data_IF_594410247264
#
_entry.id   IF_594410247264
#
_cell.length_a   1.000
_cell.length_b   1.000
_cell.length_c   1.000
_cell.angle_alpha   90.00
_cell.angle_beta   90.00
_cell.angle_gamma   90.00
#
_symmetry.space_group_name_H-M   'P 1'
#
loop_
_entity.id
_entity.type
_entity.pdbx_description
1 polymer ?
#
# COMPACT_ATOMS: atom_id res chain seq x y z
N UNK A 1 3.63 -22.30 -24.25
CA UNK A 1 2.46 -21.90 -24.15
C UNK A 1 2.09 -22.91 -22.99
N UNK A 2 1.32 -22.14 -21.77
CA UNK A 2 1.89 -22.23 -20.28
C UNK A 2 0.47 -23.37 -20.52
N UNK A 3 0.81 -24.54 -19.70
CA UNK A 3 -0.26 -25.66 -19.55
C UNK A 3 -1.59 -25.70 -18.93
N UNK A 4 -2.21 -24.20 -18.23
CA UNK A 4 -3.14 -24.00 -17.42
C UNK A 4 -3.99 -23.28 -18.40
N UNK A 5 -3.05 -22.86 -19.86
CA UNK A 5 -4.01 -22.10 -20.99
C UNK A 5 -4.94 -22.96 -21.58
N UNK A 6 -3.58 -23.86 -22.11
CA UNK A 6 -4.49 -25.34 -22.34
C UNK A 6 -5.80 -26.08 -21.72
N UNK A 7 -5.63 -26.32 -20.63
CA UNK A 7 -6.74 -26.72 -19.35
C UNK A 7 -8.12 -25.90 -19.67
N UNK A 8 -7.88 -24.69 -19.46
CA UNK A 8 -9.04 -23.47 -20.31
C UNK A 8 -9.41 -23.76 -21.42
N UNK A 9 -8.45 -23.75 -22.29
CA UNK A 9 -9.30 -23.79 -24.13
C UNK A 9 -10.03 -24.80 -24.27
N UNK A 10 -9.94 -25.96 -23.64
CA UNK A 10 -10.41 -27.41 -23.49
C UNK A 10 -11.56 -27.77 -22.97
N UNK A 11 -11.85 -26.60 -21.81
CA UNK A 11 -13.04 -26.29 -20.95
C UNK A 11 -13.52 -25.45 -21.31
N UNK A 12 -13.61 -24.59 -22.50
CA UNK A 12 -14.35 -22.88 -22.89
C UNK A 12 -14.95 -23.37 -23.87
N UNK A 13 -16.71 -23.41 -23.93
CA UNK A 13 -17.69 -23.52 -24.57
C UNK A 13 -17.64 -21.83 -26.16
N UNK A 14 -17.90 -20.77 -24.89
CA UNK A 14 -16.93 -19.33 -25.52
C UNK A 14 -16.04 -19.07 -25.92
N UNK A 15 -15.53 -18.19 -26.52
CA UNK A 15 -14.31 -17.36 -26.80
C UNK A 15 -13.87 -17.03 -25.54
N UNK A 16 -12.21 -17.44 -25.34
CA UNK A 16 -11.50 -16.90 -24.03
C UNK A 16 -10.68 -16.49 -24.50
N UNK A 17 -9.89 -15.79 -23.73
CA UNK A 17 -9.34 -14.55 -24.05
C UNK A 17 -8.36 -14.24 -23.11
N UNK A 18 -6.88 -14.45 -23.00
CA UNK A 18 -6.14 -13.60 -22.39
C UNK A 18 -5.89 -12.11 -22.54
N UNK A 19 -5.96 -11.24 -20.99
CA UNK A 19 -6.38 -9.78 -21.16
C UNK A 19 -5.54 -8.66 -20.43
N UNK A 20 -5.60 -7.47 -20.88
CA UNK A 20 -4.96 -6.54 -19.70
C UNK A 20 -3.73 -6.88 -19.24
N UNK A 21 -2.97 -6.58 -18.16
CA UNK A 21 -1.59 -6.67 -17.40
C UNK A 21 -1.03 -7.60 -18.26
N UNK A 22 -2.34 -8.91 -18.28
CA UNK A 22 -0.89 -10.32 -18.37
C UNK A 22 -0.75 -10.50 -19.87
N UNK A 23 -0.98 -9.63 -20.54
CA UNK A 23 -0.87 -9.23 -22.24
C UNK A 23 0.20 -8.54 -22.35
N UNK A 24 0.07 -7.39 -21.80
CA UNK A 24 1.31 -6.45 -21.77
C UNK A 24 2.56 -6.71 -21.16
N UNK A 25 2.52 -7.38 -19.68
CA UNK A 25 3.60 -7.97 -19.18
C UNK A 25 4.53 -8.82 -20.02
N UNK A 26 3.66 -9.54 -20.79
CA UNK A 26 4.05 -10.60 -21.99
C UNK A 26 5.00 -9.69 -22.67
N UNK A 27 3.96 -8.83 -23.49
CA UNK A 27 4.76 -8.29 -24.45
C UNK A 27 5.91 -7.53 -24.42
N UNK A 28 6.09 -7.34 -23.09
CA UNK A 28 7.30 -6.67 -21.81
C UNK A 28 8.42 -7.39 -21.87
N UNK A 29 8.03 -8.79 -22.26
CA UNK A 29 9.00 -9.84 -21.73
C UNK A 29 9.38 -10.68 -20.34
N UNK A 30 8.58 -10.00 -19.69
CA UNK A 30 8.44 -10.22 -17.65
C UNK A 30 7.94 -12.05 -18.22
N UNK A 31 8.37 -12.39 -16.87
CA UNK A 31 8.56 -13.92 -16.68
C UNK A 31 7.23 -14.41 -15.74
N UNK A 32 6.85 -13.58 -15.26
CA UNK A 32 5.72 -13.88 -14.39
C UNK A 32 4.54 -13.02 -14.53
N UNK A 33 3.55 -13.57 -14.75
CA UNK A 33 2.51 -12.83 -15.58
C UNK A 33 1.05 -13.41 -14.26
N UNK A 34 0.37 -13.14 -13.97
CA UNK A 34 -1.16 -13.01 -13.13
C UNK A 34 -1.78 -13.12 -14.32
N UNK A 35 -2.74 -14.31 -14.37
CA UNK A 35 -3.38 -15.14 -15.42
C UNK A 35 -5.15 -14.51 -15.53
N UNK A 36 -4.76 -13.11 -15.97
CA UNK A 36 -6.59 -12.99 -16.16
C UNK A 36 -6.90 -13.27 -17.52
N UNK A 37 -8.27 -13.55 -17.46
CA UNK A 37 -8.90 -14.22 -18.42
C UNK A 37 -10.46 -13.09 -19.04
N UNK A 38 -10.61 -13.14 -19.91
CA UNK A 38 -12.56 -12.57 -20.24
C UNK A 38 -12.60 -14.09 -21.03
N UNK A 39 -14.05 -14.01 -21.25
CA UNK A 39 -15.08 -15.36 -21.86
C UNK A 39 -16.32 -14.38 -22.23
N UNK A 40 -16.67 -14.27 -23.36
CA UNK A 40 -17.56 -13.75 -24.30
C UNK A 40 -19.16 -15.19 -24.12
N UNK A 41 -18.97 -14.89 -22.53
CA UNK A 41 -20.17 -15.78 -22.47
C UNK A 41 -20.27 -15.50 -20.45
N UNK A 42 -20.44 -16.96 -19.80
CA UNK A 42 -20.65 -17.42 -18.80
C UNK A 42 -19.11 -17.93 -17.69
N UNK A 43 -18.34 -16.68 -16.91
CA UNK A 43 -17.19 -16.76 -16.51
C UNK A 43 -17.56 -18.07 -15.60
N UNK A 44 -18.52 -17.76 -14.19
CA UNK A 44 -19.05 -18.95 -13.68
C UNK A 44 -19.36 -20.57 -14.43
N UNK A 45 -19.97 -20.39 -15.44
CA UNK A 45 -20.28 -21.82 -16.30
C UNK A 45 -18.73 -22.54 -16.43
N UNK A 46 -17.96 -21.39 -17.08
CA UNK A 46 -16.31 -22.22 -17.38
C UNK A 46 -15.85 -22.59 -16.02
N UNK A 47 -15.92 -21.80 -14.73
CA UNK A 47 -14.86 -22.15 -13.38
C UNK A 47 -15.68 -23.12 -13.27
N UNK A 48 -16.86 -23.69 -13.25
CA UNK A 48 -17.29 -25.25 -13.11
C UNK A 48 -17.08 -26.36 -13.59
N UNK A 49 -16.85 -25.99 -15.20
CA UNK A 49 -16.43 -27.05 -16.21
C UNK A 49 -14.22 -27.64 -15.83
N UNK A 50 -14.02 -26.31 -15.28
CA UNK A 50 -12.92 -26.53 -14.76
C UNK A 50 -12.41 -27.01 -13.63
N UNK A 51 -13.39 -27.42 -12.76
CA UNK A 51 -13.46 -28.36 -11.61
C UNK A 51 -13.05 -27.47 -10.25
N UNK A 52 -12.72 -26.32 -10.48
CA UNK A 52 -12.20 -25.32 -9.72
C UNK A 52 -13.34 -25.11 -8.09
N UNK A 53 -12.98 -25.23 -6.68
CA UNK A 53 -13.64 -24.61 -5.64
C UNK A 53 -13.47 -22.98 -5.80
N UNK A 54 -14.96 -22.52 -6.85
CA UNK A 54 -15.00 -21.38 -7.22
C UNK A 54 -15.17 -20.27 -6.05
N UNK A 55 -14.65 -19.44 -5.59
CA UNK A 55 -15.31 -18.25 -5.37
C UNK A 55 -16.11 -17.21 -6.22
N UNK A 56 -17.00 -17.25 -6.80
CA UNK A 56 -18.00 -16.33 -7.46
C UNK A 56 -18.59 -15.02 -7.02
N UNK A 57 -17.78 -14.08 -7.49
CA UNK A 57 -18.50 -13.05 -6.74
C UNK A 57 -19.67 -12.28 -8.16
N UNK A 58 -20.92 -13.16 -7.30
CA UNK A 58 -22.23 -12.82 -8.55
C UNK A 58 -22.15 -11.54 -9.15
N UNK A 59 -21.78 -10.63 -8.00
CA UNK A 59 -22.16 -9.14 -8.51
C UNK A 59 -21.45 -8.79 -10.20
N UNK A 60 -19.97 -8.87 -10.24
CA UNK A 60 -19.61 -8.75 -11.50
C UNK A 60 -19.07 -9.65 -12.14
N UNK A 61 -19.88 -11.11 -12.38
CA UNK A 61 -19.41 -11.98 -12.93
C UNK A 61 -18.01 -12.53 -13.43
N UNK A 62 -17.30 -12.87 -11.74
CA UNK A 62 -16.14 -13.11 -11.74
C UNK A 62 -15.84 -14.50 -11.24
N UNK A 63 -14.93 -15.06 -11.19
CA UNK A 63 -14.89 -16.43 -10.95
C UNK A 63 -12.81 -16.77 -10.25
N UNK A 64 -12.38 -16.59 -9.37
CA UNK A 64 -10.99 -17.84 -8.88
C UNK A 64 -11.00 -18.58 -9.11
N UNK A 65 -10.04 -19.43 -9.95
CA UNK A 65 -10.41 -20.83 -10.11
C UNK A 65 -8.65 -21.22 -10.08
N UNK A 66 -8.25 -22.63 -9.96
CA UNK A 66 -6.83 -22.76 -9.48
C UNK A 66 -6.46 -24.07 -10.68
N UNK A 67 -6.11 -23.70 -11.71
CA UNK A 67 -5.53 -24.59 -12.51
C UNK A 67 -4.49 -24.93 -12.70
N UNK A 68 -4.05 -26.69 -12.80
CA UNK A 68 -2.70 -26.79 -12.57
C UNK A 68 -1.87 -26.21 -11.55
N UNK A 69 -2.67 -25.78 -10.56
CA UNK A 69 -1.37 -25.38 -9.15
C UNK A 69 -1.76 -23.91 -9.47
N UNK A 70 -1.87 -23.50 -10.51
CA UNK A 70 -1.75 -21.68 -10.78
C UNK A 70 -3.70 -20.78 -10.64
N UNK A 71 -3.46 -19.71 -9.85
CA UNK A 71 -4.53 -18.89 -10.26
C UNK A 71 -5.04 -18.50 -10.96
N UNK A 72 -5.69 -18.58 -11.14
CA UNK A 72 -6.47 -18.11 -12.74
C UNK A 72 -7.73 -17.43 -12.70
N UNK A 73 -7.90 -16.11 -12.77
CA UNK A 73 -9.22 -14.85 -12.76
C UNK A 73 -9.81 -14.96 -14.15
N UNK A 74 -10.88 -15.26 -14.29
CA UNK A 74 -12.03 -15.31 -15.19
C UNK A 74 -12.98 -14.39 -14.79
N UNK A 75 -13.25 -13.51 -15.84
CA UNK A 75 -14.31 -12.58 -15.84
C UNK A 75 -15.19 -12.89 -17.21
N UNK A 76 -16.66 -12.73 -17.54
CA UNK A 76 -17.78 -12.52 -18.23
C UNK A 76 -16.81 -11.13 -19.10
N UNK A 77 -17.08 -11.30 -20.01
CA UNK A 77 -17.23 -9.83 -21.16
C UNK A 77 -18.54 -8.62 -20.78
N UNK A 78 -17.60 -7.72 -20.16
CA UNK A 78 -18.49 -6.38 -19.86
C UNK A 78 -18.26 -5.01 -20.40
N UNK A 79 -19.68 -4.49 -20.53
CA UNK A 79 -19.53 -3.14 -20.65
C UNK A 79 -19.24 -2.30 -19.51
N UNK A 80 -18.68 -0.92 -19.60
CA UNK A 80 -19.24 -0.11 -18.21
C UNK A 80 -19.50 0.92 -18.89
N UNK A 81 -20.67 2.30 -18.50
CA UNK A 81 -21.27 3.18 -18.50
C UNK A 81 -21.51 4.12 -17.36
N UNK A 82 -20.82 5.32 -17.38
CA UNK A 82 -20.91 6.23 -16.25
C UNK A 82 -22.20 7.25 -15.92
N UNK A 83 -23.42 7.32 -15.36
CA UNK A 83 -23.89 8.32 -15.12
C UNK A 83 -23.60 9.40 -14.69
N UNK A 84 -22.53 9.80 -14.04
CA UNK A 84 -22.10 11.39 -13.59
C UNK A 84 -20.37 10.97 -13.44
N UNK A 85 -19.82 12.19 -13.31
CA UNK A 85 -18.37 12.11 -12.99
C UNK A 85 -18.41 11.47 -11.85
N UNK A 86 -16.90 10.64 -11.65
CA UNK A 86 -16.79 10.24 -10.62
C UNK A 86 -17.49 9.10 -10.30
N UNK A 87 -18.21 8.51 -10.75
CA UNK A 87 -19.30 7.39 -10.54
C UNK A 87 -18.81 5.86 -10.48
N UNK A 88 -19.54 5.15 -9.41
CA UNK A 88 -19.80 3.97 -9.89
C UNK A 88 -19.95 3.14 -10.86
N UNK A 89 -19.53 2.63 -12.12
CA UNK A 89 -19.72 2.03 -13.35
C UNK A 89 -21.05 1.23 -13.17
N UNK A 90 -21.71 1.61 -14.09
CA UNK A 90 -23.24 0.48 -14.07
C UNK A 90 -22.40 -0.67 -15.45
N UNK A 91 -22.46 -1.89 -14.72
CA UNK A 91 -21.85 -2.94 -15.45
C UNK A 91 -22.85 -3.41 -15.91
N UNK A 92 -22.70 -3.95 -17.54
CA UNK A 92 -23.71 -4.04 -18.13
C UNK A 92 -22.87 -5.34 -19.14
N UNK A 93 -23.26 -6.74 -18.94
CA UNK A 93 -22.94 -7.89 -20.12
C UNK A 93 -22.50 -7.28 -21.74
N UNK A 94 -21.38 -7.47 -22.00
CA UNK A 94 -20.52 -7.06 -23.44
C UNK A 94 -21.10 -8.31 -24.27
N UNK A 95 -21.03 -8.29 -25.52
CA UNK A 95 -21.12 -9.00 -26.50
C UNK A 95 -19.26 -9.31 -27.19
N UNK A 96 -18.88 -8.43 -27.09
CA UNK A 96 -17.63 -8.61 -27.40
C UNK A 96 -16.55 -8.63 -27.06
N UNK A 97 -15.29 -8.96 -27.04
CA UNK A 97 -13.90 -8.44 -26.40
C UNK A 97 -13.47 -7.57 -26.33
N UNK A 98 -13.83 -6.57 -27.76
CA UNK A 98 -13.58 -4.97 -27.66
C UNK A 98 -14.64 -4.36 -26.93
N UNK A 99 -16.02 -4.40 -26.65
CA UNK A 99 -16.84 -3.82 -26.05
C UNK A 99 -15.62 -3.69 -24.50
N UNK A 100 -15.49 -4.95 -24.24
CA UNK A 100 -14.55 -5.02 -22.68
C UNK A 100 -12.81 -4.18 -22.71
N UNK A 101 -12.43 -4.18 -23.60
CA UNK A 101 -10.92 -3.68 -24.14
C UNK A 101 -11.16 -2.21 -23.96
N UNK A 102 -13.02 -1.78 -24.32
CA UNK A 102 -12.97 -0.45 -24.54
C UNK A 102 -13.37 0.56 -23.37
N UNK A 103 -13.95 0.02 -21.97
CA UNK A 103 -13.79 0.37 -21.00
C UNK A 103 -12.58 0.30 -20.09
N UNK A 104 -11.47 -0.56 -20.60
CA UNK A 104 -10.21 0.23 -19.89
C UNK A 104 -9.78 1.33 -19.22
N UNK A 105 -8.55 1.31 -18.44
CA UNK A 105 -7.85 2.71 -18.15
C UNK A 105 -7.09 3.26 -19.43
N UNK A 106 -6.35 2.34 -19.72
CA UNK A 106 -5.18 2.54 -20.40
C UNK A 106 -5.06 1.58 -21.61
N UNK A 107 -4.29 2.00 -23.16
CA UNK A 107 -4.17 1.27 -24.37
C UNK A 107 -3.63 0.47 -24.54
N UNK A 108 -2.48 0.41 -23.17
CA UNK A 108 -1.26 -0.38 -23.03
C UNK A 108 -1.76 -1.94 -22.21
N UNK A 109 -3.38 -1.35 -21.32
CA UNK A 109 -3.76 -2.76 -20.64
C UNK A 109 -5.27 -3.05 -21.28
N UNK A 110 -5.80 -2.41 -22.73
CA UNK A 110 -6.98 -2.19 -23.35
C UNK A 110 -6.07 -3.65 -24.50
N UNK A 111 -5.47 -4.63 -24.72
CA UNK A 111 -4.96 -5.57 -25.36
C UNK A 111 -5.67 -6.79 -24.95
N UNK A 112 -5.78 -7.79 -25.59
CA UNK A 112 -6.38 -9.20 -25.34
C UNK A 112 -5.20 -10.06 -26.92
N UNK A 113 -5.14 -11.58 -25.95
CA UNK A 113 -4.90 -12.58 -26.79
C UNK A 113 -6.17 -13.43 -26.78
N UNK A 114 -6.27 -13.81 -28.17
CA UNK A 114 -7.52 -15.23 -28.09
C UNK A 114 -6.49 -16.41 -27.83
N UNK A 115 -7.65 -17.69 -26.95
CA UNK A 115 -7.13 -18.86 -26.79
C UNK A 115 -7.75 -19.80 -27.90
N UNK A 116 -8.37 -19.05 -28.59
CA UNK A 116 -8.40 -20.42 -29.80
C UNK A 116 -7.22 -21.23 -30.60
N UNK A 117 -6.29 -21.19 -30.11
CA UNK A 117 -5.08 -21.63 -31.22
C UNK A 117 -4.35 -21.23 -31.52
N UNK A 118 -4.75 -19.87 -32.35
CA UNK A 118 -4.32 -18.94 -33.21
C UNK A 118 -3.18 -18.32 -32.49
N UNK A 119 -3.78 -17.82 -31.61
CA UNK A 119 -3.02 -16.59 -30.24
C UNK A 119 -2.96 -15.07 -30.68
N UNK A 120 -3.45 -15.32 -31.47
CA UNK A 120 -4.24 -13.92 -32.05
C UNK A 120 -4.34 -12.61 -31.04
N UNK A 121 -3.44 -11.43 -31.50
CA UNK A 121 -3.22 -10.42 -30.78
C UNK A 121 -4.47 -9.39 -31.37
N UNK A 122 -5.45 -8.73 -30.17
CA UNK A 122 -6.71 -7.70 -30.49
C UNK A 122 -6.18 -6.56 -29.67
N UNK A 123 -5.83 -5.74 -30.42
CA UNK A 123 -5.30 -4.35 -29.89
C UNK A 123 -6.50 -3.61 -30.72
N UNK A 124 -7.55 -3.50 -30.63
CA UNK A 124 -8.22 -1.66 -31.26
C UNK A 124 -7.90 -0.87 -30.88
N UNK A 125 -7.05 -0.17 -30.07
CA UNK A 125 -6.45 0.78 -29.01
C UNK A 125 -5.43 1.28 -28.88
N UNK A 126 -4.57 0.70 -30.26
CA UNK A 126 -3.26 0.59 -30.51
C UNK A 126 -1.97 0.48 -29.09
N UNK A 127 -2.73 -0.14 -28.59
CA UNK A 127 -1.67 -0.45 -26.83
C UNK A 127 -0.24 -0.76 -27.35
N UNK A 128 -0.19 -1.81 -28.35
CA UNK A 128 0.98 -1.96 -28.84
C UNK A 128 2.03 -1.20 -29.19
N UNK A 129 1.26 0.21 -29.87
CA UNK A 129 2.25 1.06 -30.77
C UNK A 129 2.48 2.01 -29.52
N UNK A 130 1.61 2.32 -28.46
CA UNK A 130 1.87 2.40 -26.91
C UNK A 130 2.84 2.41 -26.43
N UNK A 131 2.91 1.07 -25.78
CA UNK A 131 3.99 0.28 -25.19
C UNK A 131 5.23 0.40 -26.07
N UNK A 132 5.48 0.32 -27.23
CA UNK A 132 6.86 0.62 -27.75
C UNK A 132 7.32 1.82 -27.47
N UNK A 133 6.32 2.94 -27.88
CA UNK A 133 6.64 4.15 -27.62
C UNK A 133 7.08 4.78 -26.40
N UNK A 134 6.71 3.59 -24.94
CA UNK A 134 6.87 3.94 -23.59
C UNK A 134 6.28 4.77 -23.17
N UNK A 135 4.49 4.47 -23.79
CA UNK A 135 4.12 6.30 -23.69
C UNK A 135 2.34 5.49 -22.86
N UNK A 136 1.89 6.52 -21.59
CA UNK A 136 0.45 5.85 -21.29
C UNK A 136 -0.86 6.91 -22.13
N UNK A 137 -1.99 6.28 -22.40
CA UNK A 137 -2.76 7.02 -23.16
C UNK A 137 -3.89 6.37 -23.22
N UNK A 138 -5.12 7.69 -22.58
CA UNK A 138 -6.08 6.69 -22.56
C UNK A 138 -7.14 6.75 -23.63
N UNK A 139 -7.99 5.62 -23.61
CA UNK A 139 -9.02 5.23 -24.49
C UNK A 139 -9.85 5.87 -25.13
N UNK A 140 -10.30 7.07 -24.27
CA UNK A 140 -10.92 8.23 -24.82
C UNK A 140 -11.37 9.76 -24.46
N UNK A 141 -11.85 11.02 -24.71
CA UNK A 141 -11.69 11.91 -23.80
C UNK A 141 -12.10 11.92 -22.43
N UNK A 142 -13.04 11.68 -22.07
CA UNK A 142 -14.05 11.57 -21.01
C UNK A 142 -13.14 10.33 -20.16
N UNK A 143 -12.41 10.00 -20.32
CA UNK A 143 -11.69 8.76 -19.19
C UNK A 143 -11.36 9.01 -17.73
N UNK A 144 -10.95 10.46 -17.77
CA UNK A 144 -10.57 10.47 -16.04
C UNK A 144 -11.66 11.52 -15.55
N UNK A 145 -12.84 11.85 -16.55
CA UNK A 145 -13.89 12.51 -15.91
C UNK A 145 -14.93 11.41 -15.34
N UNK A 146 -14.85 10.03 -15.96
CA UNK A 146 -16.02 9.09 -16.14
C UNK A 146 -15.08 8.23 -14.53
N UNK A 147 -14.32 8.22 -14.74
CA UNK A 147 -13.08 7.84 -13.34
C UNK A 147 -11.64 8.35 -13.23
N UNK A 148 -11.88 9.38 -12.00
CA UNK A 148 -11.15 10.04 -12.12
C UNK A 148 -9.86 9.21 -11.57
N UNK A 149 -9.77 8.23 -10.53
CA UNK A 149 -9.01 7.36 -10.14
C UNK A 149 -8.17 6.58 -11.28
N UNK A 150 -8.37 6.94 -12.24
CA UNK A 150 -7.27 6.52 -13.62
C UNK A 150 -5.95 7.59 -13.49
N UNK A 151 -6.32 8.67 -12.82
CA UNK A 151 -4.94 9.57 -13.15
C UNK A 151 -4.27 9.19 -11.96
N UNK A 152 -4.86 8.49 -10.75
CA UNK A 152 -3.77 8.12 -9.55
C UNK A 152 -2.85 6.80 -10.11
N UNK A 153 -4.07 5.90 -11.13
CA UNK A 153 -3.18 4.73 -11.86
C UNK A 153 -2.35 5.01 -12.52
N UNK A 154 -2.31 6.47 -13.12
CA UNK A 154 -1.43 6.50 -14.17
C UNK A 154 0.05 6.54 -13.91
N UNK A 155 0.05 7.69 -12.59
CA UNK A 155 1.04 7.80 -11.73
C UNK A 155 2.07 6.80 -11.23
N UNK A 156 1.20 5.56 -11.06
CA UNK A 156 1.15 4.17 -10.38
C UNK A 156 1.97 3.69 -11.97
N UNK A 157 1.79 3.58 -13.03
CA UNK A 157 2.18 3.00 -14.26
C UNK A 157 3.14 3.63 -14.76
N UNK A 158 3.14 4.63 -14.85
CA UNK A 158 4.40 5.51 -14.94
C UNK A 158 5.50 5.67 -14.16
N UNK A 159 5.64 5.45 -13.10
CA UNK A 159 6.22 5.08 -12.04
C UNK A 159 6.94 3.62 -12.26
N UNK A 160 6.08 2.91 -12.20
CA UNK A 160 6.70 1.36 -12.84
C UNK A 160 6.94 0.83 -14.45
N UNK A 161 7.33 1.04 -14.95
CA UNK A 161 7.36 1.21 -16.06
C UNK A 161 8.23 2.38 -16.82
N UNK A 162 8.41 3.39 -16.34
CA UNK A 162 9.49 4.48 -16.97
C UNK A 162 8.81 5.27 -18.15
N UNK A 163 7.01 5.34 -17.90
CA UNK A 163 6.69 5.42 -19.60
C UNK A 163 6.65 7.27 -18.72
N UNK A 164 6.07 7.77 -20.31
CA UNK A 164 5.59 9.15 -20.08
C UNK A 164 4.20 9.08 -20.16
N UNK A 165 3.23 10.09 -20.34
CA UNK A 165 1.96 10.72 -20.76
C UNK A 165 2.41 10.81 -21.96
N UNK A 166 1.05 10.59 -23.14
CA UNK A 166 0.86 10.92 -24.39
C UNK A 166 0.07 12.71 -24.07
N UNK A 167 0.84 13.50 -25.26
CA UNK A 167 0.20 14.67 -24.84
C UNK A 167 -1.39 15.24 -24.61
N UNK A 168 -2.11 14.54 -25.02
CA UNK A 168 -3.30 15.02 -24.89
C UNK A 168 -3.91 14.08 -23.47
N UNK A 169 -3.62 12.85 -23.36
CA UNK A 169 -3.71 12.24 -21.94
C UNK A 169 -3.66 13.08 -20.88
N UNK A 170 -1.82 13.75 -21.12
CA UNK A 170 -1.53 14.91 -19.87
C UNK A 170 -2.27 15.61 -19.68
N UNK A 171 -2.99 16.68 -21.07
CA UNK A 171 -3.62 17.74 -20.79
C UNK A 171 -5.18 17.24 -20.28
N UNK A 172 -5.78 15.84 -20.51
CA UNK A 172 -7.14 15.62 -19.57
C UNK A 172 -6.79 15.15 -18.45
N UNK A 173 -5.44 14.60 -18.34
CA UNK A 173 -5.29 14.42 -16.74
C UNK A 173 -4.82 15.37 -15.29
N UNK A 174 -4.08 16.46 -16.19
CA UNK A 174 -4.18 17.89 -15.52
C UNK A 174 -5.57 18.51 -15.04
N UNK A 175 -6.22 18.15 -15.93
CA UNK A 175 -8.26 18.20 -15.52
C UNK A 175 -8.39 17.61 -14.58
N UNK A 176 -8.69 16.31 -14.47
CA UNK A 176 -8.92 15.39 -13.43
C UNK A 176 -9.67 15.95 -11.96
N UNK A 177 -10.72 15.76 -11.49
CA UNK A 177 -11.26 16.27 -10.49
C UNK A 177 -11.44 15.12 -9.27
N UNK A 178 -10.07 14.66 -8.76
CA UNK A 178 -10.24 13.77 -7.70
C UNK A 178 -11.53 14.16 -6.61
N UNK A 179 -12.27 14.89 -6.47
CA UNK A 179 -13.29 15.28 -5.10
C UNK A 179 -14.52 15.06 -6.04
N UNK A 180 -14.88 14.23 -7.33
CA UNK A 180 -15.97 13.99 -7.57
C UNK A 180 -15.66 12.18 -7.32
N UNK A 181 -14.82 11.67 -6.76
CA UNK A 181 -14.20 10.40 -6.15
C UNK A 181 -14.67 9.97 -4.84
N UNK A 182 -15.34 9.16 -4.11
CA UNK A 182 -15.37 8.85 -2.93
C UNK A 182 -14.23 8.66 -1.86
N UNK A 183 -13.92 8.85 -1.13
CA UNK A 183 -12.07 8.63 -0.12
C UNK A 183 -12.09 7.51 -0.32
N UNK A 184 -13.17 6.77 -0.30
CA UNK A 184 -12.42 4.64 -0.08
C UNK A 184 -11.83 4.76 -1.49
N UNK A 185 -12.14 4.99 -2.40
CA UNK A 185 -11.65 4.39 -3.80
C UNK A 185 -10.49 5.26 -3.97
N UNK A 186 -10.59 6.46 -3.64
CA UNK A 186 -9.23 7.32 -4.02
C UNK A 186 -8.23 6.92 -2.78
N UNK A 187 -8.57 6.65 -1.84
CA UNK A 187 -7.23 5.83 -1.24
C UNK A 187 -6.76 4.38 -0.77
N UNK A 188 -7.73 3.57 -1.57
CA UNK A 188 -7.41 2.28 -1.97
C UNK A 188 -6.75 2.45 -3.11
N UNK A 189 -6.66 3.37 -4.06
CA UNK A 189 -5.41 3.13 -5.57
C UNK A 189 -4.46 4.01 -4.36
N UNK A 190 -4.50 4.71 -3.73
CA UNK A 190 -3.38 5.72 -3.33
C UNK A 190 -2.06 4.38 -2.43
N UNK A 191 -2.87 3.91 -1.62
CA UNK A 191 -2.49 2.56 -1.10
C UNK A 191 -1.83 1.44 -2.19
N UNK A 192 -2.90 1.25 -3.45
CA UNK A 192 -2.11 0.17 -4.17
C UNK A 192 -0.36 0.93 -5.00
N UNK A 193 -0.52 2.67 -4.89
CA UNK A 193 0.60 3.14 -5.33
C UNK A 193 1.58 2.64 -4.61
N UNK A 194 1.42 3.36 -3.45
CA UNK A 194 2.79 3.32 -2.15
C UNK A 194 3.23 1.63 -1.92
N UNK A 195 2.59 0.44 -2.49
CA UNK A 195 3.00 -0.04 -2.36
C UNK A 195 3.79 -0.77 -3.09
N UNK A 196 4.02 -0.02 -4.44
CA UNK A 196 4.55 -0.16 -5.58
C UNK A 196 6.33 -0.07 -5.50
N UNK A 197 7.15 -0.88 -6.22
CA UNK A 197 8.07 -0.44 -5.68
C UNK A 197 9.20 0.55 -5.96
N UNK A 198 8.71 1.40 -6.40
CA UNK A 198 9.06 2.67 -7.03
C UNK A 198 7.42 3.75 -6.55
N UNK A 199 7.23 3.83 -5.40
CA UNK A 199 6.25 4.47 -4.48
C UNK A 199 6.93 5.78 -4.68
N UNK A 200 8.15 6.05 -4.35
CA UNK A 200 8.75 7.34 -3.96
C UNK A 200 8.56 8.28 -5.91
N UNK A 201 8.60 7.63 -6.35
CA UNK A 201 8.80 8.26 -7.73
C UNK A 201 7.32 8.44 -8.47
N UNK A 202 6.24 7.31 -7.98
CA UNK A 202 4.70 8.14 -8.46
C UNK A 202 3.97 8.77 -7.51
N UNK A 203 4.41 8.88 -5.84
CA UNK A 203 4.47 10.28 -5.07
C UNK A 203 4.76 11.62 -5.36
N UNK A 204 5.69 11.37 -6.37
CA UNK A 204 6.18 13.15 -6.79
C UNK A 204 5.24 13.36 -8.09
N UNK A 205 4.96 12.23 -9.06
CA UNK A 205 4.24 12.40 -10.16
C UNK A 205 2.57 12.87 -9.97
N UNK A 206 2.45 12.59 -8.28
CA UNK A 206 0.85 12.69 -7.97
C UNK A 206 1.59 14.31 -8.13
N UNK A 207 2.57 14.98 -7.26
CA UNK A 207 2.61 16.32 -7.18
C UNK A 207 3.28 17.14 -7.89
N UNK A 208 3.89 16.64 -8.89
CA UNK A 208 3.97 17.46 -10.53
C UNK A 208 3.16 17.55 -11.57
N UNK A 209 2.03 16.58 -11.12
CA UNK A 209 0.70 16.75 -12.24
C UNK A 209 -0.55 17.24 -11.80
N UNK A 210 -0.01 18.31 -10.25
CA UNK A 210 -1.53 18.97 -9.69
C UNK A 210 -2.52 18.29 -8.80
N UNK A 211 -2.23 16.77 -9.05
CA UNK A 211 -3.16 15.67 -8.73
C UNK A 211 -3.36 15.85 -7.02
N UNK A 212 -2.40 15.46 -6.34
CA UNK A 212 -2.25 16.22 -4.97
C UNK A 212 -1.09 17.54 -4.75
N UNK A 213 -1.66 17.85 -3.66
CA UNK A 213 -0.92 19.15 -2.70
C UNK A 213 0.16 18.00 -1.88
N UNK A 214 1.35 18.04 -2.51
CA UNK A 214 2.98 17.01 -1.33
C UNK A 214 2.63 18.29 -0.16
N UNK A 215 3.18 17.57 1.03
CA UNK A 215 3.48 18.36 1.92
C UNK A 215 4.72 19.22 1.50
N UNK A 216 5.13 20.46 2.39
CA UNK A 216 6.18 21.00 2.00
C UNK A 216 7.60 20.16 2.22
N UNK A 217 8.54 19.93 1.21
CA UNK A 217 9.75 19.62 1.76
C UNK A 217 9.19 17.64 0.87
N UNK A 218 7.74 17.32 0.79
CA UNK A 218 7.74 15.93 0.95
C UNK A 218 8.11 14.79 0.20
N UNK A 219 8.50 15.56 -1.51
CA UNK A 219 9.28 14.18 -2.39
C UNK A 219 10.56 14.17 -1.55
N UNK A 220 11.25 15.14 -0.96
CA UNK A 220 12.74 14.39 0.07
C UNK A 220 12.44 14.06 1.11
N UNK A 221 11.54 14.30 1.81
CA UNK A 221 10.88 13.63 3.27
C UNK A 221 10.23 12.13 2.49
N UNK A 222 9.77 11.78 1.50
CA UNK A 222 9.65 10.36 0.82
C UNK A 222 10.85 9.21 0.59
N UNK A 223 11.71 10.14 0.17
CA UNK A 223 13.41 9.50 -0.20
C UNK A 223 14.07 8.90 1.16
N UNK A 224 13.87 10.18 2.19
CA UNK A 224 14.69 9.53 3.35
C UNK A 224 13.55 8.62 3.84
N UNK A 225 12.66 8.51 4.16
CA UNK A 225 11.56 7.51 4.30
C UNK A 225 12.13 6.41 3.79
N UNK A 226 12.14 6.29 2.87
CA UNK A 226 12.11 4.95 1.63
C UNK A 226 13.20 4.04 1.79
N UNK A 227 14.67 5.32 2.24
CA UNK A 227 15.98 4.61 2.56
C UNK A 227 15.85 3.92 3.63
N UNK A 228 15.41 4.37 5.21
CA UNK A 228 15.61 3.97 6.24
C UNK A 228 14.42 2.44 6.17
N UNK A 229 13.40 2.53 5.50
CA UNK A 229 12.91 1.28 5.52
C UNK A 229 13.29 0.43 4.63
N UNK A 230 14.67 0.71 4.13
CA UNK A 230 15.26 -0.95 3.79
C UNK A 230 16.56 -1.14 4.86
N UNK A 231 16.38 -0.92 5.78
CA UNK A 231 17.23 -1.26 6.77
C UNK A 231 16.28 -2.09 8.20
N UNK A 232 17.20 -2.35 9.10
CA UNK A 232 16.29 -2.53 10.59
C UNK A 232 16.84 -1.32 10.92
N UNK A 233 16.11 -1.27 12.43
CA UNK A 233 15.21 -1.55 12.33
C UNK A 233 13.48 -1.72 12.14
N UNK A 234 13.82 -0.18 11.02
CA UNK A 234 12.95 0.42 10.79
C UNK A 234 11.94 -0.60 9.76
N UNK A 235 12.46 -1.33 8.92
CA UNK A 235 12.08 -2.33 8.07
C UNK A 235 11.03 -3.32 8.49
N UNK A 236 10.95 -3.85 9.60
CA UNK A 236 10.18 -4.96 10.43
C UNK A 236 8.57 -4.17 11.37
N UNK A 237 9.00 -2.88 11.41
CA UNK A 237 7.79 -2.42 12.08
C UNK A 237 7.03 -1.18 11.91
N UNK A 238 7.74 -0.76 10.71
CA UNK A 238 7.02 0.50 10.29
C UNK A 238 6.00 -0.12 9.24
N UNK A 239 5.03 -0.01 8.40
CA UNK A 239 4.30 -0.28 7.50
C UNK A 239 4.48 0.45 6.23
N UNK A 240 5.33 0.28 5.71
CA UNK A 240 5.99 1.09 4.20
C UNK A 240 5.00 2.02 3.34
N UNK A 241 4.24 1.36 2.97
CA UNK A 241 2.97 1.89 2.07
C UNK A 241 2.60 3.31 3.09
N UNK A 242 1.98 3.19 4.09
CA UNK A 242 1.81 3.82 5.03
C UNK A 242 2.28 5.44 5.52
N UNK A 243 3.69 4.97 5.47
CA UNK A 243 4.66 5.98 5.93
C UNK A 243 5.33 6.47 5.12
N UNK A 244 5.23 5.71 3.83
CA UNK A 244 5.51 7.24 2.37
C UNK A 244 3.94 7.92 2.03
N UNK A 245 2.82 7.59 2.54
CA UNK A 245 1.62 8.43 2.71
C UNK A 245 1.39 9.26 2.98
N UNK A 246 2.12 9.00 4.56
CA UNK A 246 2.48 10.15 5.60
C UNK A 246 3.23 11.11 5.37
N UNK A 247 4.29 10.75 4.32
CA UNK A 247 5.65 11.21 4.20
C UNK A 247 5.49 12.58 3.23
N UNK A 248 4.60 11.82 2.20
CA UNK A 248 4.19 12.40 0.87
C UNK A 248 2.92 13.34 1.01
N UNK A 249 1.68 13.26 2.16
CA UNK A 249 0.45 13.78 1.92
C UNK A 249 0.00 13.95 3.54
N UNK A 250 0.64 13.30 4.07
CA UNK A 250 0.10 13.30 5.59
C UNK A 250 0.22 14.72 6.35
N UNK A 251 -0.84 15.42 7.40
CA UNK A 251 -0.68 16.18 8.03
C UNK A 251 0.95 16.71 9.10
N UNK A 252 1.39 17.96 9.18
CA UNK A 252 2.77 17.80 10.28
C UNK A 252 1.92 18.01 11.22
N UNK A 253 2.60 16.98 11.93
CA UNK A 253 2.18 16.68 13.51
C UNK A 253 3.36 16.28 13.95
N UNK A 254 3.23 16.00 15.13
CA UNK A 254 4.37 15.41 15.89
C UNK A 254 5.61 14.84 15.66
N UNK A 255 5.73 14.27 14.99
CA UNK A 255 7.16 14.16 13.94
C UNK A 255 8.48 15.37 14.01
N UNK A 256 7.49 16.17 14.80
CA UNK A 256 8.30 17.93 14.45
C UNK A 256 8.78 18.11 16.09
N UNK A 257 8.47 17.87 16.82
CA UNK A 257 8.78 18.24 18.07
C UNK A 257 10.07 16.95 18.41
N UNK A 258 9.26 15.51 17.85
CA UNK A 258 10.60 14.92 17.69
C UNK A 258 12.02 14.95 17.02
N UNK A 259 11.83 15.59 16.11
CA UNK A 259 12.95 15.79 15.07
C UNK A 259 13.91 16.27 15.54
N UNK A 260 13.26 17.69 16.44
CA UNK A 260 13.96 19.06 17.06
C UNK A 260 14.48 18.30 18.69
N UNK A 261 13.79 17.05 19.04
CA UNK A 261 14.10 16.81 20.32
C UNK A 261 15.71 16.12 20.64
N UNK A 262 16.33 16.77 21.70
CA UNK A 262 17.74 16.33 22.08
C UNK A 262 17.84 15.17 23.47
N UNK A 263 17.23 14.37 23.22
CA UNK A 263 17.03 13.42 25.04
C UNK A 263 18.85 13.36 25.18
N UNK A 264 19.23 13.58 26.74
CA UNK A 264 20.38 13.77 27.26
C UNK A 264 20.61 12.40 27.58
N UNK A 265 19.83 11.61 27.84
CA UNK A 265 19.22 9.81 28.66
C UNK A 265 18.33 9.03 27.69
N UNK A 266 18.72 7.84 28.09
CA UNK A 266 17.67 6.79 27.47
C UNK A 266 16.21 7.23 27.79
N UNK A 267 16.36 7.22 29.11
CA UNK A 267 15.00 7.32 29.62
C UNK A 267 14.06 8.33 29.03
N UNK A 268 14.73 9.47 28.76
CA UNK A 268 13.90 10.62 28.13
C UNK A 268 13.60 10.73 27.03
N UNK A 269 14.78 9.74 26.01
CA UNK A 269 14.21 9.53 24.54
C UNK A 269 12.66 8.19 25.04
N UNK A 270 12.83 7.61 25.66
CA UNK A 270 11.50 6.38 25.97
C UNK A 270 10.38 7.73 26.15
N UNK A 271 10.42 8.82 27.01
CA UNK A 271 9.26 9.41 27.17
C UNK A 271 8.87 10.59 26.33
N UNK A 272 9.65 10.74 25.56
CA UNK A 272 9.41 11.82 24.57
C UNK A 272 8.91 10.73 23.27
N UNK A 273 9.31 9.42 23.19
CA UNK A 273 8.63 8.51 21.63
C UNK A 273 7.40 7.99 22.12
N UNK A 274 7.25 8.04 23.53
CA UNK A 274 5.62 7.62 24.50
C UNK A 274 4.30 8.28 23.84
N UNK A 275 3.30 7.25 23.11
CA UNK A 275 2.10 7.88 22.38
C UNK A 275 2.43 7.96 20.77
N UNK A 276 3.69 8.05 20.30
CA UNK A 276 3.61 7.92 18.69
C UNK A 276 4.04 6.80 18.19
N UNK A 277 3.10 6.57 16.95
CA UNK A 277 3.05 5.59 16.17
C UNK A 277 4.36 5.08 15.48
N UNK A 278 4.95 4.20 14.66
CA UNK A 278 6.15 3.36 14.20
C UNK A 278 6.05 4.96 12.79
N UNK A 279 5.25 4.93 12.20
CA UNK A 279 5.42 6.35 11.09
C UNK A 279 5.68 7.50 11.83
N UNK A 280 4.82 7.78 12.57
CA UNK A 280 5.44 9.05 13.10
C UNK A 280 6.47 9.13 13.35
N UNK A 281 7.13 8.02 14.02
CA UNK A 281 8.99 7.82 14.66
C UNK A 281 9.88 7.58 13.43
N UNK A 282 9.64 7.28 12.18
CA UNK A 282 9.93 7.22 11.03
C UNK A 282 10.01 8.07 10.46
N UNK A 283 9.27 9.22 10.47
CA UNK A 283 9.20 10.73 9.79
C UNK A 283 9.95 11.40 10.74
N UNK A 284 10.32 11.46 11.94
CA UNK A 284 10.95 12.15 12.58
C UNK A 284 12.28 11.76 12.67
N UNK A 285 12.87 10.62 12.57
CA UNK A 285 13.78 10.10 11.73
C UNK A 285 14.16 10.59 11.04
N UNK A 286 13.44 10.67 10.21
CA UNK A 286 14.12 11.00 8.79
C UNK A 286 14.32 12.96 8.52
N UNK A 287 13.46 13.23 9.65
CA UNK A 287 13.69 14.79 9.50
C UNK A 287 14.59 15.47 10.61
N UNK A 288 15.80 14.06 11.44
CA UNK A 288 16.75 14.41 12.23
C UNK A 288 17.02 14.15 13.12
N UNK A 289 15.76 13.47 14.18
CA UNK A 289 15.80 12.28 15.39
C UNK A 289 16.52 11.45 15.09
N UNK A 290 17.82 11.61 15.44
CA UNK A 290 18.86 9.81 14.96
C UNK A 290 18.81 9.30 16.29
N UNK A 291 18.44 9.78 17.27
CA UNK A 291 18.76 9.23 18.76
C UNK A 291 17.12 8.09 18.29
N UNK A 292 16.25 7.77 17.59
CA UNK A 292 15.33 6.97 17.55
C UNK A 292 15.63 5.88 17.08
N UNK A 293 17.09 5.69 16.83
CA UNK A 293 17.83 4.70 16.09
C UNK A 293 17.98 3.78 17.45
N UNK A 294 18.62 3.97 18.40
CA UNK A 294 18.62 3.67 19.61
C UNK A 294 17.32 3.52 20.22
N UNK A 295 16.70 4.32 20.28
CA UNK A 295 15.08 3.94 20.54
C UNK A 295 15.02 2.71 20.14
N UNK A 296 14.63 2.79 18.47
CA UNK A 296 14.01 1.53 17.87
C UNK A 296 14.39 -0.08 18.26
N UNK A 297 15.86 0.27 18.26
CA UNK A 297 16.54 -0.76 18.45
C UNK A 297 16.95 -1.00 20.02
N UNK A 298 17.09 -0.70 21.30
CA UNK A 298 17.35 -1.06 22.42
C UNK A 298 16.34 -0.64 23.48
N UNK A 299 16.39 0.96 23.71
CA UNK A 299 15.58 1.34 24.58
C UNK A 299 14.28 1.05 24.81
N UNK A 300 13.52 0.83 23.55
CA UNK A 300 12.33 0.41 23.96
C UNK A 300 11.91 -1.15 24.26
N UNK A 301 12.84 -1.49 24.15
CA UNK A 301 12.74 -3.22 24.65
C UNK A 301 12.98 -3.56 26.32
N UNK A 302 13.75 -2.24 27.04
CA UNK A 302 14.06 -2.73 27.75
C UNK A 302 12.63 -2.66 29.17
N UNK A 303 12.68 -3.88 29.71
CA UNK A 303 12.09 -3.85 30.72
C UNK A 303 12.58 -4.62 32.20
N UNK A 304 11.90 -3.82 32.87
CA UNK A 304 12.30 -4.12 34.59
C UNK A 304 11.71 -5.91 34.52
N UNK A 305 12.75 -6.81 35.67
CA UNK A 305 12.60 -8.14 36.50
C UNK A 305 11.53 -8.05 37.30
N UNK A 306 11.15 -6.84 37.92
CA UNK A 306 10.47 -6.83 38.84
C UNK A 306 8.51 -6.38 38.37
N UNK A 307 7.96 -6.54 38.95
CA UNK A 307 6.58 -6.25 38.89
C UNK A 307 5.72 -5.08 40.11
N UNK A 308 4.44 -5.10 40.19
CA UNK A 308 3.82 -4.40 41.37
C UNK A 308 3.63 -5.28 42.45
N UNK A 309 3.24 -6.39 41.92
CA UNK A 309 3.26 -7.83 43.00
C UNK A 309 4.82 -7.80 44.40
N UNK A 310 6.04 -7.48 43.34
CA UNK A 310 6.62 -7.62 44.20
C UNK A 310 7.01 -6.44 45.31
N UNK A 311 6.77 -5.22 44.76
CA UNK A 311 6.42 -4.03 45.77
C UNK A 311 5.65 -3.89 46.80
N UNK A 312 3.95 -5.08 46.11
CA UNK A 312 3.20 -4.85 47.49
C UNK A 312 3.88 -5.93 48.61
N UNK A 313 4.38 -7.43 48.00
CA UNK A 313 5.01 -8.46 48.91
C UNK A 313 6.58 -7.16 49.48
N UNK A 314 6.84 -6.62 49.35
CA UNK A 314 7.60 -5.75 49.94
C UNK A 314 7.16 -4.32 51.01
N UNK A 315 5.79 -4.65 50.94
CA UNK A 315 5.00 -3.63 51.80
C UNK A 315 4.91 -2.38 51.54
N UNK A 316 4.72 -2.10 50.14
CA UNK A 316 3.88 -0.98 49.43
C UNK A 316 2.55 -1.35 49.27
N UNK A 317 1.64 -0.37 49.64
CA UNK A 317 0.60 -0.23 49.85
C UNK A 317 -0.18 -0.10 48.47
N UNK A 318 -1.08 -1.29 47.60
CA UNK A 318 -1.63 -0.84 46.32
C UNK A 318 -2.36 0.34 46.37
N UNK A 319 -1.58 1.19 45.70
CA UNK A 319 -2.01 2.25 44.72
C UNK A 319 -1.08 2.78 43.89
N UNK A 320 -1.02 4.12 43.56
CA UNK A 320 -0.27 5.34 42.19
C UNK A 320 1.23 4.90 42.79
N UNK A 321 1.50 4.84 44.08
CA UNK A 321 3.17 4.61 44.78
C UNK A 321 3.64 3.19 43.96
N UNK A 322 3.07 2.25 43.98
CA UNK A 322 3.76 0.89 43.47
C UNK A 322 3.81 1.37 41.66
N UNK A 323 3.17 2.28 41.32
CA UNK A 323 3.28 2.79 39.92
C UNK A 323 4.71 4.00 39.67
N UNK A 324 5.09 4.43 40.95
CA UNK A 324 6.19 5.86 41.10
C UNK A 324 6.99 5.04 40.81
N UNK A 325 7.27 4.31 42.07
CA UNK A 325 8.40 3.39 42.13
C UNK A 325 8.39 2.59 40.97
N UNK A 326 8.05 1.29 40.35
CA UNK A 326 8.35 1.32 38.74
C UNK A 326 8.76 1.89 37.50
N UNK A 327 8.72 3.07 37.82
CA UNK A 327 8.67 4.07 36.86
C UNK A 327 10.07 4.62 37.16
N UNK A 328 10.30 4.62 38.11
CA UNK A 328 11.51 5.23 38.64
C UNK A 328 12.72 3.95 38.60
N UNK A 329 12.37 3.03 38.72
CA UNK A 329 13.23 1.98 38.50
C UNK A 329 13.21 1.60 36.77
N UNK A 330 12.46 1.70 36.27
CA UNK A 330 12.89 1.78 34.83
C UNK A 330 13.19 3.00 33.84
N UNK A 331 13.26 4.01 34.11
CA UNK A 331 13.88 4.92 33.98
C UNK A 331 15.62 5.14 34.84
N UNK A 332 15.92 4.54 35.56
CA UNK A 332 17.14 4.24 36.16
C UNK A 332 18.23 2.90 35.59
N UNK A 333 17.14 1.96 35.11
CA UNK A 333 17.88 0.95 34.19
C UNK A 333 17.52 0.94 32.72
N UNK A 334 16.98 2.13 32.14
CA UNK A 334 17.43 2.86 31.04
C UNK A 334 18.66 3.63 30.99
N UNK A 335 18.88 4.33 32.15
CA UNK A 335 20.01 5.19 32.12
C UNK A 335 21.00 3.96 32.37
N UNK A 336 21.47 2.91 32.37
CA UNK A 336 22.37 2.04 33.14
C UNK A 336 22.32 2.23 34.33
N UNK A 337 21.95 2.86 35.13
CA UNK A 337 22.06 3.18 36.71
C UNK A 337 21.64 1.94 37.34
N UNK A 338 21.19 0.76 36.91
CA UNK A 338 20.75 -0.64 38.11
C UNK A 338 21.04 -1.72 37.08
N UNK A 339 21.47 -2.78 37.27
CA UNK A 339 21.73 -3.81 36.83
C UNK A 339 21.11 -5.17 37.68
N UNK A 340 20.20 -5.73 36.56
CA UNK A 340 19.14 -7.20 37.91
C UNK A 340 17.76 -6.72 39.16
N UNK A 341 17.26 -8.14 39.43
CA UNK A 341 16.03 -7.51 40.19
C UNK A 341 16.08 -7.33 41.49
N UNK A 342 17.12 -7.39 42.13
CA UNK A 342 17.85 -6.47 43.39
C UNK A 342 17.54 -5.45 43.50
N UNK A 343 18.44 -4.77 42.49
CA UNK A 343 18.89 -3.42 42.35
C UNK A 343 17.42 -2.78 42.29
N UNK A 344 16.63 -3.04 41.09
CA UNK A 344 15.43 -2.72 40.57
C UNK A 344 14.53 -2.65 41.83
N UNK A 345 14.98 -3.44 42.57
CA UNK A 345 13.31 -3.81 43.81
C UNK A 345 13.87 -2.83 44.75
N UNK A 346 15.40 -2.29 45.30
CA UNK A 346 15.50 -1.61 45.90
C UNK A 346 15.13 -0.14 45.69
N UNK A 347 15.47 0.47 44.21
CA UNK A 347 14.99 1.85 43.72
C UNK A 347 13.58 1.82 43.48
N UNK A 348 12.45 0.99 43.54
CA UNK A 348 11.43 0.96 43.49
C UNK A 348 10.82 0.93 44.64
N UNK A 349 11.78 0.73 45.63
CA UNK A 349 10.79 0.88 46.81
C UNK A 349 11.46 2.36 47.67
N UNK A 350 12.58 2.89 47.27
CA UNK A 350 12.86 4.25 47.68
C UNK A 350 11.80 4.94 46.98
N UNK A 351 11.79 5.01 45.60
CA UNK A 351 11.04 5.90 45.11
C UNK A 351 9.31 5.63 45.71
N UNK A 352 8.62 4.75 45.51
CA UNK A 352 7.56 4.46 45.94
C UNK A 352 6.74 4.88 47.74
N UNK A 353 8.14 4.55 48.86
CA UNK A 353 8.56 5.81 49.99
C UNK A 353 8.66 7.16 49.80
N UNK A 354 8.42 7.88 49.60
CA UNK A 354 9.62 8.99 49.25
C UNK A 354 8.41 10.31 49.78
N UNK A 355 7.49 9.78 49.43
CA UNK A 355 5.67 10.90 49.59
C UNK A 355 5.14 10.94 51.53
N UNK A 356 5.52 10.00 51.75
CA UNK A 356 4.87 9.65 53.58
C UNK A 356 5.69 10.81 54.28
N UNK A 357 6.02 11.96 53.92
CA UNK A 357 6.63 12.41 54.94
C UNK A 357 6.47 14.16 54.73
N UNK A 358 4.85 14.71 54.64
CA UNK A 358 4.79 16.08 54.64
C UNK A 358 3.23 15.51 55.18
N UNK A 359 2.82 15.83 56.28
CA UNK A 359 1.42 16.11 56.90
C UNK A 359 1.54 17.53 57.28
#
# INVERSE_FOLDING_TARGET
MHPELDAVREAAEDPVYLVGGAVRDLLLGRGRVDIDLVVEGDAAALAERLGAESVSHERFATAKVRVNGHEVDIASARAESYPHPGALPVVEPAVTIEEDLGRRDFTINAMAVSLDGGARLIDPHGGQSDLAAKQLRVLHARSFEDDPTRAIRAARYAARFGFGLEPETETLLRAADLRTVSADRRDAELARLAAEPRAPRALGLLGAWGLFELRVGGEGLVGRVDELLDSSPWREEVDRPAALLAAALGPVGGELALADARPGRPSEGVGLAAGHGPAELVLARALGAEWLDEYMSEWRGVALEIDGEDLIAAGVREGPAVGRGLRAALQAKLDGELSGREQELEAALAAAGGDDGVA
#
